data_IF_990774571144
#
_entry.id   IF_990774571144
#
_cell.length_a   1.000
_cell.length_b   1.000
_cell.length_c   1.000
_cell.angle_alpha   90.00
_cell.angle_beta   90.00
_cell.angle_gamma   90.00
#
_symmetry.space_group_name_H-M   'P 1'
#
loop_
_entity.id
_entity.type
_entity.pdbx_description
1 polymer ?
#
# COMPACT_ATOMS: atom_id res chain seq x y z
N UNK A 1 7.48 17.53 -26.96
CA UNK A 1 7.29 16.92 -25.72
C UNK A 1 6.13 16.18 -25.58
N UNK A 2 5.99 15.16 -25.48
CA UNK A 2 5.24 13.80 -25.23
C UNK A 2 4.86 13.46 -23.77
N UNK A 3 3.69 13.61 -23.90
CA UNK A 3 3.22 13.08 -21.72
C UNK A 3 3.23 11.68 -21.98
N UNK A 4 4.14 11.18 -20.90
CA UNK A 4 4.27 10.08 -20.84
C UNK A 4 3.00 9.32 -19.87
N UNK A 5 1.98 9.59 -19.74
CA UNK A 5 0.72 9.33 -18.75
C UNK A 5 0.07 8.00 -19.11
N UNK A 6 0.25 7.49 -20.60
CA UNK A 6 -0.95 6.65 -21.00
C UNK A 6 -0.61 5.69 -22.06
N UNK A 7 0.72 5.53 -21.94
CA UNK A 7 1.15 4.02 -22.35
C UNK A 7 1.71 2.70 -21.45
N UNK A 8 0.65 2.33 -20.47
CA UNK A 8 1.00 1.21 -19.87
C UNK A 8 -0.28 0.62 -19.34
N UNK A 9 -1.42 0.27 -20.36
CA UNK A 9 -2.16 -0.76 -20.49
C UNK A 9 -1.95 -2.03 -20.91
N UNK A 10 -0.88 -2.77 -20.50
CA UNK A 10 -1.00 -4.20 -20.47
C UNK A 10 0.22 -4.53 -19.59
N UNK A 11 0.13 -4.84 -18.55
CA UNK A 11 0.64 -5.35 -17.74
C UNK A 11 0.35 -6.20 -16.25
N UNK A 12 0.77 -7.57 -16.15
CA UNK A 12 -0.02 -8.52 -15.58
C UNK A 12 -0.19 -8.13 -14.52
N UNK A 13 -1.39 -7.59 -13.19
CA UNK A 13 -2.10 -6.94 -12.47
C UNK A 13 -1.68 -8.20 -11.56
N UNK A 14 -0.16 -7.72 -10.76
CA UNK A 14 0.32 -8.71 -9.65
C UNK A 14 -0.24 -8.11 -8.78
N UNK A 15 -1.41 -8.92 -8.29
CA UNK A 15 -2.47 -8.96 -7.18
C UNK A 15 -1.70 -9.39 -5.90
N UNK A 16 -0.83 -8.57 -5.39
CA UNK A 16 -0.94 -8.70 -3.69
C UNK A 16 -2.14 -8.68 -3.24
N UNK A 17 -2.83 -9.56 -2.64
CA UNK A 17 -4.20 -9.98 -1.69
C UNK A 17 -4.26 -8.44 -0.54
N UNK A 18 -3.92 -7.56 -1.29
CA UNK A 18 -4.69 -6.32 -0.27
C UNK A 18 -5.17 -5.50 -1.41
N UNK A 19 -6.41 -5.27 -0.25
CA UNK A 19 -7.40 -4.74 -0.92
C UNK A 19 -8.26 -4.01 0.09
N UNK A 20 -8.18 -3.82 1.55
CA UNK A 20 -9.83 -4.54 2.59
C UNK A 20 -10.17 -2.66 2.47
N UNK A 21 -9.45 -1.74 1.71
CA UNK A 21 -9.92 -0.62 1.68
C UNK A 21 -9.43 0.13 3.64
N UNK A 22 -8.64 -0.12 3.84
CA UNK A 22 -8.02 -0.11 5.69
C UNK A 22 -6.48 -0.26 4.84
N UNK A 23 -6.05 -1.15 6.13
CA UNK A 23 -4.23 -1.08 6.49
C UNK A 23 -3.88 -1.53 5.12
N UNK A 24 -4.29 -2.42 3.82
CA UNK A 24 -4.00 -3.29 3.34
C UNK A 24 -4.33 -2.36 1.71
N UNK A 25 -4.69 -1.26 1.88
CA UNK A 25 -4.64 -0.31 0.93
C UNK A 25 -6.22 -0.96 0.17
N UNK A 26 -6.29 0.35 -0.97
CA UNK A 26 -7.24 -0.50 -2.26
C UNK A 26 -8.44 0.15 -1.70
N UNK A 27 -9.81 -0.57 -2.65
CA UNK A 27 -10.83 0.12 -2.67
C UNK A 27 -11.69 -1.17 -2.43
N UNK A 28 -12.27 -1.00 -1.20
CA UNK A 28 -13.66 -1.91 -0.87
C UNK A 28 -14.96 -1.35 -0.63
N UNK A 29 -15.69 -1.52 -1.72
CA UNK A 29 -17.00 -0.96 -2.20
C UNK A 29 -18.04 -1.82 -0.68
N UNK A 30 -19.19 -1.21 -0.34
CA UNK A 30 -19.93 -2.07 0.45
C UNK A 30 -20.95 -2.65 -0.74
N UNK A 31 -21.34 -2.55 -2.23
CA UNK A 31 -22.08 -2.87 -2.84
C UNK A 31 -23.83 -1.93 -2.48
N UNK A 32 -23.27 -0.92 -2.47
CA UNK A 32 -24.74 0.01 -2.84
C UNK A 32 -24.65 0.72 -3.97
N UNK A 33 -25.61 1.69 -4.49
CA UNK A 33 -25.77 2.20 -5.60
C UNK A 33 -24.92 3.35 -5.86
N UNK A 34 -24.30 4.10 -4.64
CA UNK A 34 -24.11 5.40 -4.49
C UNK A 34 -22.15 5.16 -4.15
N UNK A 35 -22.01 3.79 -3.74
CA UNK A 35 -20.20 3.88 -3.44
C UNK A 35 -19.42 4.66 -4.57
N UNK A 36 -19.76 4.04 -6.07
CA UNK A 36 -18.63 4.34 -7.40
C UNK A 36 -18.80 5.69 -7.51
N UNK A 37 -19.81 6.12 -7.01
CA UNK A 37 -19.88 7.83 -7.27
C UNK A 37 -19.35 8.72 -6.35
N UNK A 38 -19.35 7.99 -4.99
CA UNK A 38 -18.59 8.72 -3.94
C UNK A 38 -16.76 8.72 -3.97
N UNK A 39 -16.52 7.34 -4.67
CA UNK A 39 -15.03 6.80 -5.56
C UNK A 39 -14.97 7.88 -5.92
N UNK A 40 -15.79 7.88 -7.23
CA UNK A 40 -15.22 9.15 -8.22
C UNK A 40 -15.09 9.88 -7.64
N UNK A 41 -16.09 11.37 -6.74
CA UNK A 41 -15.92 12.23 -6.12
C UNK A 41 -14.02 12.44 -5.45
N UNK A 42 -14.06 11.29 -4.83
CA UNK A 42 -12.94 11.23 -4.07
C UNK A 42 -11.44 11.00 -4.55
N UNK A 43 -11.57 10.44 -6.22
CA UNK A 43 -10.55 10.60 -7.02
C UNK A 43 -9.84 12.09 -7.35
N UNK A 44 -11.32 12.52 -8.24
CA UNK A 44 -11.42 14.15 -8.46
C UNK A 44 -10.62 15.01 -7.24
N UNK A 45 -11.29 14.72 -6.20
CA UNK A 45 -10.89 15.55 -5.44
C UNK A 45 -8.77 15.73 -5.07
N UNK A 46 -8.83 13.80 -4.79
CA UNK A 46 -7.46 13.83 -5.00
C UNK A 46 -6.37 14.19 -5.77
N UNK A 47 -6.90 14.18 -6.83
CA UNK A 47 -6.47 14.86 -8.42
C UNK A 47 -6.37 16.78 -8.09
N UNK A 48 -7.24 16.94 -7.60
CA UNK A 48 -7.29 18.25 -7.70
C UNK A 48 -6.17 19.32 -6.60
N UNK A 49 -5.44 18.10 -5.58
CA UNK A 49 -4.41 18.36 -5.01
C UNK A 49 -2.83 18.50 -5.76
N UNK A 50 -3.03 17.75 -6.86
CA UNK A 50 -1.81 16.88 -7.20
C UNK A 50 -1.09 16.28 -6.99
N UNK A 51 -0.72 16.91 -5.60
CA UNK A 51 0.18 15.85 -4.97
C UNK A 51 -0.55 15.14 -3.81
N UNK A 52 -1.58 14.59 -3.55
CA UNK A 52 -2.09 13.65 -3.11
C UNK A 52 -2.53 12.73 -3.75
N UNK A 53 -2.72 11.41 -3.23
CA UNK A 53 -3.17 9.74 -3.63
C UNK A 53 -4.30 9.39 -2.75
N UNK A 54 -5.22 8.36 -3.27
CA UNK A 54 -6.05 7.61 -2.61
C UNK A 54 -4.96 6.15 -2.37
N UNK A 55 -5.05 6.03 -0.53
CA UNK A 55 -4.03 4.69 -0.72
C UNK A 55 -4.92 3.99 -0.44
N UNK A 56 -6.35 4.49 0.19
CA UNK A 56 -7.20 3.17 0.63
C UNK A 56 -8.57 4.48 0.86
N UNK A 57 -9.65 3.24 0.18
CA UNK A 57 -10.59 3.75 -0.27
C UNK A 57 -12.15 2.50 0.28
N UNK A 58 -13.21 2.86 1.22
CA UNK A 58 -14.17 2.18 2.22
C UNK A 58 -15.56 2.52 2.22
N UNK A 59 -16.29 1.69 1.69
CA UNK A 59 -17.77 2.34 1.51
C UNK A 59 -18.46 1.25 2.89
N UNK A 60 -19.32 1.47 3.65
CA UNK A 60 -19.82 0.78 4.50
C UNK A 60 -21.21 1.24 4.57
N UNK A 61 -22.64 -0.20 4.87
CA UNK A 61 -23.63 0.10 4.76
C UNK A 61 -24.36 1.08 5.46
N UNK A 62 -23.58 1.48 6.68
CA UNK A 62 -24.25 2.64 7.28
C UNK A 62 -24.12 3.74 6.98
N UNK A 63 -23.75 3.94 5.82
CA UNK A 63 -23.27 5.70 4.93
C UNK A 63 -22.21 5.89 5.84
N UNK A 64 -21.24 5.26 5.55
CA UNK A 64 -19.97 5.40 6.21
C UNK A 64 -18.96 5.55 5.05
N UNK A 65 -18.42 6.60 4.87
CA UNK A 65 -16.83 6.63 3.63
C UNK A 65 -15.97 6.57 4.86
N UNK A 66 -14.95 5.68 4.69
CA UNK A 66 -13.19 6.09 5.18
C UNK A 66 -12.50 6.09 3.78
N UNK A 67 -11.50 7.00 3.98
CA UNK A 67 -10.77 7.43 3.12
C UNK A 67 -9.27 7.47 3.98
N UNK A 68 -7.79 7.31 3.11
CA UNK A 68 -7.05 7.23 3.21
C UNK A 68 -6.10 8.08 2.27
N UNK A 69 -5.41 8.95 2.88
CA UNK A 69 -4.91 9.52 1.75
C UNK A 69 -3.20 9.39 1.74
N UNK A 70 -2.66 9.35 0.96
CA UNK A 70 -0.94 9.45 0.80
C UNK A 70 -0.57 10.84 0.48
N UNK A 71 0.60 11.69 0.38
CA UNK A 71 1.44 12.58 -0.14
C UNK A 71 2.41 11.77 -0.78
N UNK A 72 2.32 12.05 -2.35
CA UNK A 72 2.90 11.17 -3.03
C UNK A 72 4.36 11.68 -3.49
N UNK A 73 4.61 13.13 -3.38
CA UNK A 73 5.71 13.46 -3.14
C UNK A 73 7.01 13.40 -1.40
N UNK A 74 6.02 12.41 -0.56
CA UNK A 74 7.11 12.57 0.16
C UNK A 74 7.59 10.66 0.51
N UNK A 75 8.90 10.94 0.55
CA UNK A 75 9.69 9.08 0.69
C UNK A 75 8.32 8.32 1.73
N UNK A 76 8.06 9.01 2.65
CA UNK A 76 7.28 8.25 3.73
C UNK A 76 5.86 8.03 3.60
N UNK A 77 5.63 8.93 2.59
CA UNK A 77 4.25 9.20 1.82
C UNK A 77 2.70 9.20 2.80
N UNK A 78 2.98 10.10 4.37
CA UNK A 78 2.35 10.61 5.23
C UNK A 78 1.68 11.72 5.12
N UNK A 79 0.37 12.33 4.70
CA UNK A 79 0.20 13.69 4.61
C UNK A 79 0.44 14.00 6.19
N UNK A 80 0.43 15.44 5.63
CA UNK A 80 0.05 16.64 6.89
C UNK A 80 -1.51 16.43 7.32
N UNK A 81 -1.46 17.07 8.52
CA UNK A 81 -2.66 17.27 9.67
C UNK A 81 -3.52 18.36 8.25
N UNK A 82 -2.76 19.10 7.52
CA UNK A 82 -3.47 20.32 7.00
C UNK A 82 -3.74 19.58 6.17
N UNK A 83 -2.98 19.00 5.53
CA UNK A 83 -3.29 17.96 3.67
C UNK A 83 -4.70 17.38 4.12
N UNK A 84 -4.54 16.62 5.53
CA UNK A 84 -6.47 15.75 5.83
C UNK A 84 -7.25 16.49 5.82
N UNK A 85 -7.33 17.58 6.81
CA UNK A 85 -7.97 19.24 6.81
C UNK A 85 -8.50 19.48 5.66
N UNK A 86 -7.56 20.13 4.66
CA UNK A 86 -8.19 20.69 3.22
C UNK A 86 -8.61 19.33 2.48
N UNK A 87 -7.83 18.07 2.39
CA UNK A 87 -8.90 17.35 1.68
C UNK A 87 -10.52 16.53 2.36
N UNK A 88 -10.49 16.80 3.42
CA UNK A 88 -11.91 16.12 4.37
C UNK A 88 -12.56 17.39 4.17
N UNK A 89 -12.45 18.99 4.02
CA UNK A 89 -13.25 19.98 3.54
C UNK A 89 -13.81 19.76 2.03
N UNK A 90 -12.68 19.85 1.66
CA UNK A 90 -13.19 19.80 -0.02
C UNK A 90 -14.08 18.80 -0.75
N UNK A 91 -13.55 17.50 0.33
CA UNK A 91 -14.72 16.44 -0.90
C UNK A 91 -15.88 16.07 0.51
N UNK A 92 -16.37 17.27 1.10
CA UNK A 92 -17.45 16.96 1.91
C UNK A 92 -18.08 17.81 0.92
N UNK A 93 -17.38 19.04 0.85
CA UNK A 93 -18.22 19.76 -0.03
C UNK A 93 -18.90 19.05 -1.22
N UNK A 94 -17.97 18.55 -1.92
CA UNK A 94 -18.33 18.18 -2.86
C UNK A 94 -19.59 16.41 -2.78
N UNK A 95 -19.08 15.88 -1.52
CA UNK A 95 -20.38 14.95 -1.13
C UNK A 95 -22.00 15.81 -1.07
N UNK A 96 -21.61 16.65 -0.57
CA UNK A 96 -22.57 17.97 -0.10
C UNK A 96 -23.64 18.25 -1.46
N UNK A 97 -22.83 18.54 -2.57
CA UNK A 97 -23.36 18.93 -3.91
C UNK A 97 -24.20 17.65 -4.65
N UNK A 98 -23.49 16.11 -4.31
CA UNK A 98 -23.78 14.97 -4.98
C UNK A 98 -25.41 14.68 -3.85
N UNK A 99 -25.23 14.86 -2.52
CA UNK A 99 -26.59 14.65 -1.92
C UNK A 99 -27.55 15.53 -2.30
N UNK A 100 -27.27 16.56 -2.86
CA UNK A 100 -28.26 17.49 -3.08
C UNK A 100 -28.80 17.12 -4.60
N UNK A 101 -28.06 16.22 -5.36
CA UNK A 101 -28.33 16.27 -6.57
C UNK A 101 -29.17 14.85 -6.56
N UNK A 102 -29.00 14.05 -5.22
CA UNK A 102 -29.76 12.90 -4.82
C UNK A 102 -28.68 11.39 -5.57
N UNK A 103 -27.32 11.66 -5.82
CA UNK A 103 -26.55 10.63 -6.07
C UNK A 103 -25.58 9.55 -5.01
N UNK A 104 -26.12 10.01 -3.92
CA UNK A 104 -25.91 10.02 -2.93
C UNK A 104 -26.68 10.03 -1.70
N UNK A 105 -26.53 9.06 -0.78
CA UNK A 105 -28.19 9.01 0.46
C UNK A 105 -27.09 10.33 1.16
N UNK A 106 -28.31 10.96 1.80
CA UNK A 106 -28.00 11.87 3.29
C UNK A 106 -27.61 11.67 4.24
N UNK A 107 -26.78 12.15 4.63
CA UNK A 107 -26.14 12.07 6.12
C UNK A 107 -25.09 11.20 6.62
N UNK A 108 -24.30 11.22 5.00
CA UNK A 108 -22.82 10.35 5.06
C UNK A 108 -21.93 10.86 6.39
N UNK A 109 -21.47 9.89 7.13
CA UNK A 109 -20.34 9.58 7.65
C UNK A 109 -19.43 10.00 6.93
N UNK A 110 -18.15 10.32 7.13
CA UNK A 110 -16.70 10.67 6.18
C UNK A 110 -15.61 10.58 7.62
N UNK A 111 -14.96 9.69 7.33
CA UNK A 111 -13.59 9.87 8.22
C UNK A 111 -12.33 9.93 7.02
N UNK A 112 -11.56 10.87 7.32
CA UNK A 112 -10.40 11.20 6.19
C UNK A 112 -8.82 10.64 7.63
N UNK A 113 -8.05 9.78 6.94
CA UNK A 113 -6.84 9.33 7.71
C UNK A 113 -5.61 9.38 7.02
N UNK A 114 -4.50 9.03 7.56
CA UNK A 114 -3.28 8.54 6.64
C UNK A 114 -3.20 6.97 6.73
N UNK A 115 -1.95 6.64 5.40
CA UNK A 115 -1.89 5.08 5.69
C UNK A 115 -1.77 4.26 6.66
N UNK A 116 -0.83 5.09 7.70
CA UNK A 116 -0.12 4.18 8.78
C UNK A 116 1.30 4.11 8.57
N UNK A 117 1.41 3.05 9.78
CA UNK A 117 3.18 3.02 9.44
C UNK A 117 3.16 1.40 9.10
N UNK A 118 2.13 1.10 9.31
CA UNK A 118 2.55 -0.61 8.59
C UNK A 118 1.77 -0.91 7.70
N UNK A 119 2.00 0.16 6.66
CA UNK A 119 1.21 0.47 5.38
C UNK A 119 1.45 -0.75 4.49
N UNK A 120 0.78 -1.33 3.52
CA UNK A 120 1.10 -2.39 2.61
C UNK A 120 1.93 -1.28 1.19
N UNK A 121 3.37 -1.73 0.70
CA UNK A 121 3.80 -1.50 -0.31
C UNK A 121 2.99 -2.16 -1.63
N UNK A 122 2.69 -1.55 -2.46
CA UNK A 122 2.33 -1.93 -4.12
C UNK A 122 3.32 -2.64 -4.69
N UNK A 123 3.37 -3.74 -5.07
CA UNK A 123 4.69 -4.23 -5.68
C UNK A 123 4.26 -4.18 -7.39
N UNK A 124 4.94 -3.33 -8.44
CA UNK A 124 6.23 -2.92 -8.03
C UNK A 124 6.40 -1.30 -7.50
N UNK A 125 5.14 -0.84 -7.67
CA UNK A 125 4.79 0.63 -7.43
C UNK A 125 5.68 1.50 -6.56
N UNK A 126 5.80 1.12 -5.42
CA UNK A 126 6.15 2.20 -4.25
C UNK A 126 7.27 1.04 -3.90
N UNK A 127 8.00 0.36 -4.31
CA UNK A 127 9.42 -0.43 -4.11
C UNK A 127 10.61 0.84 -4.32
N UNK A 128 10.49 1.48 -5.24
CA UNK A 128 11.43 2.34 -5.16
C UNK A 128 11.69 3.08 -4.04
N UNK A 129 10.15 3.76 -3.82
CA UNK A 129 10.01 4.99 -2.99
C UNK A 129 10.66 4.30 -1.06
N UNK A 130 10.04 2.99 -1.02
CA UNK A 130 10.29 2.42 0.29
C UNK A 130 11.60 1.63 0.13
N UNK A 131 12.22 1.32 -0.49
CA UNK A 131 13.44 0.57 -0.70
C UNK A 131 14.64 0.51 0.39
N UNK A 132 14.89 1.85 1.37
CA UNK A 132 15.67 1.83 2.50
C UNK A 132 15.19 1.58 3.58
N UNK A 133 13.88 1.20 3.57
CA UNK A 133 12.81 1.07 4.80
C UNK A 133 13.01 -0.88 4.93
N UNK A 134 12.99 -1.33 6.21
CA UNK A 134 12.71 -3.07 6.33
C UNK A 134 11.10 -3.21 6.48
N UNK A 135 11.07 -3.94 5.58
CA UNK A 135 9.63 -4.74 5.02
C UNK A 135 9.41 -5.78 5.92
N UNK A 136 8.12 -6.05 6.81
CA UNK A 136 7.79 -7.86 6.59
C UNK A 136 7.70 -7.93 5.40
N UNK A 137 7.98 -9.32 4.68
CA UNK A 137 7.58 -10.38 3.34
C UNK A 137 7.28 -11.02 4.11
N UNK A 138 5.97 -11.81 3.52
CA UNK A 138 5.43 -13.39 3.44
C UNK A 138 5.25 -13.31 1.62
N UNK A 139 5.98 -14.76 1.36
CA UNK A 139 5.83 -15.30 0.09
C UNK A 139 5.75 -16.57 0.37
N UNK A 140 5.38 -17.13 -0.73
CA UNK A 140 5.57 -18.92 -1.84
C UNK A 140 6.63 -18.89 -1.94
N UNK A 141 7.05 -19.92 -1.40
CA UNK A 141 8.28 -20.63 -2.12
C UNK A 141 7.75 -21.66 -3.09
N UNK A 142 8.33 -22.04 -3.86
CA UNK A 142 8.21 -23.32 -4.74
C UNK A 142 9.12 -24.49 -4.02
N UNK A 143 8.90 -25.55 -3.76
CA UNK A 143 10.17 -26.02 -3.38
C UNK A 143 9.80 -27.59 -4.49
N UNK A 144 10.64 -27.65 -5.29
CA UNK A 144 10.82 -29.25 -6.21
C UNK A 144 10.28 -30.60 -5.82
N UNK A 145 9.74 -31.47 -7.19
CA UNK A 145 9.55 -32.96 -6.63
C UNK A 145 8.34 -33.44 -5.81
N UNK A 146 7.90 -32.74 -4.85
CA UNK A 146 6.57 -33.64 -4.13
C UNK A 146 5.76 -31.95 -4.05
N UNK A 147 5.42 -31.16 -4.78
CA UNK A 147 4.16 -30.34 -5.10
C UNK A 147 3.70 -29.59 -4.32
N UNK A 148 4.68 -29.54 -3.55
CA UNK A 148 4.03 -28.46 -1.79
C UNK A 148 4.70 -27.59 -1.96
N UNK A 149 3.77 -26.54 -1.98
CA UNK A 149 4.03 -24.99 -1.89
C UNK A 149 4.55 -24.81 -0.65
N UNK A 150 5.70 -24.57 -0.02
CA UNK A 150 5.99 -23.98 1.04
C UNK A 150 5.99 -22.07 1.62
N UNK A 151 5.08 -21.66 2.55
CA UNK A 151 4.82 -20.41 2.81
C UNK A 151 6.25 -20.10 3.85
N UNK A 152 7.10 -19.07 3.32
CA UNK A 152 7.87 -18.40 3.95
C UNK A 152 7.71 -16.70 4.80
N UNK A 153 8.34 -16.23 5.76
CA UNK A 153 7.90 -14.91 6.25
C UNK A 153 9.12 -14.23 7.20
N UNK A 154 9.44 -12.84 6.65
CA UNK A 154 10.44 -12.41 7.96
C UNK A 154 10.44 -10.60 7.45
N UNK A 155 11.24 -10.01 8.02
CA UNK A 155 11.64 -8.57 8.13
C UNK A 155 13.10 -8.76 7.37
N UNK A 156 12.83 -8.27 6.05
CA UNK A 156 14.13 -7.77 5.34
C UNK A 156 13.65 -6.08 4.90
N UNK A 157 15.48 -6.12 4.01
CA UNK A 157 15.25 -4.88 3.32
C UNK A 157 15.50 -5.04 1.93
N UNK A 158 15.00 -4.26 1.23
CA UNK A 158 15.09 -4.82 -0.24
C UNK A 158 16.55 -4.14 -1.10
N UNK A 159 17.23 -5.33 -1.77
CA UNK A 159 18.28 -5.18 -2.37
C UNK A 159 18.16 -4.56 -3.33
N UNK A 160 17.42 -5.00 -4.26
CA UNK A 160 17.35 -4.51 -5.91
C UNK A 160 16.15 -5.26 -6.04
N UNK A 161 15.65 -4.90 -7.04
CA UNK A 161 14.01 -4.88 -7.93
C UNK A 161 14.36 -4.53 -9.10
N UNK A 162 13.89 -6.03 -10.15
CA UNK A 162 13.64 -5.49 -11.48
C UNK A 162 12.41 -5.97 -12.40
N UNK A 163 12.34 -5.06 -13.48
CA UNK A 163 10.97 -4.82 -13.96
C UNK A 163 11.31 -5.53 -14.92
N UNK A 164 11.88 -6.50 -15.60
CA UNK A 164 11.97 -6.95 -16.76
C UNK A 164 11.81 -8.40 -16.59
N UNK A 165 12.38 -8.86 -15.02
CA UNK A 165 12.29 -9.93 -14.75
C UNK A 165 11.72 -10.01 -13.54
N UNK A 166 10.92 -9.24 -13.27
CA UNK A 166 9.34 -9.29 -12.37
C UNK A 166 10.04 -9.82 -10.80
N UNK A 167 11.56 -9.24 -10.61
CA UNK A 167 11.90 -10.40 -9.09
C UNK A 167 12.33 -9.30 -8.02
N UNK A 168 12.40 -9.48 -7.37
CA UNK A 168 13.25 -8.94 -5.79
C UNK A 168 14.08 -9.74 -5.38
N UNK A 169 15.23 -9.27 -5.12
CA UNK A 169 16.24 -9.64 -3.79
C UNK A 169 16.21 -8.75 -2.71
N UNK A 170 16.07 -9.55 -1.78
CA UNK A 170 15.97 -9.44 -0.01
C UNK A 170 17.10 -9.56 0.84
N UNK A 171 17.35 -9.02 1.70
CA UNK A 171 18.60 -9.14 2.57
C UNK A 171 17.62 -8.97 3.72
N UNK A 172 18.77 -9.75 4.72
CA UNK A 172 18.31 -10.01 6.51
C UNK A 172 18.21 -8.51 6.46
N UNK A 173 17.24 -7.63 7.50
CA UNK A 173 17.23 -6.12 7.89
C UNK A 173 17.75 -6.01 9.16
N UNK A 174 18.07 -5.36 9.39
CA UNK A 174 19.42 -4.88 10.61
C UNK A 174 18.41 -4.33 11.49
N UNK A 175 17.37 -5.23 12.34
CA UNK A 175 16.32 -4.96 12.81
C UNK A 175 16.58 -5.76 13.91
N UNK A 176 15.74 -5.48 15.77
CA UNK A 176 15.88 -6.02 16.68
C UNK A 176 15.23 -7.60 16.53
N UNK A 177 14.18 -7.97 15.79
CA UNK A 177 13.71 -9.24 16.29
C UNK A 177 14.60 -9.95 15.22
N UNK A 178 15.22 -9.39 14.05
CA UNK A 178 16.47 -10.24 13.59
C UNK A 178 17.69 -10.51 13.88
N UNK A 179 18.36 -9.48 14.95
CA UNK A 179 19.46 -9.44 15.71
C UNK A 179 19.13 -10.36 16.68
N UNK A 180 18.28 -10.50 17.67
CA UNK A 180 18.10 -11.35 18.64
C UNK A 180 18.00 -13.09 18.32
N UNK A 181 17.72 -13.50 17.11
CA UNK A 181 17.79 -14.65 16.54
C UNK A 181 19.44 -15.03 17.18
N UNK A 182 20.09 -14.25 16.60
CA UNK A 182 21.88 -14.69 17.04
C UNK A 182 22.20 -14.06 18.28
N UNK A 183 21.40 -13.31 19.33
CA UNK A 183 21.62 -13.42 20.98
C UNK A 183 21.22 -11.83 21.23
N UNK A 184 20.67 -11.75 22.46
CA UNK A 184 20.29 -10.33 22.52
C UNK A 184 21.39 -8.83 22.40
N UNK A 185 21.29 -8.14 21.87
CA UNK A 185 22.27 -6.87 21.91
C UNK A 185 23.40 -7.23 20.26
N UNK A 186 23.48 -8.50 19.96
CA UNK A 186 24.98 -8.69 19.16
C UNK A 186 24.40 -8.57 17.79
N UNK A 187 24.77 -7.21 16.55
CA UNK A 187 25.05 -7.41 15.40
C UNK A 187 24.82 -8.67 14.81
N UNK A 188 24.28 -8.34 13.60
CA UNK A 188 23.75 -9.80 12.36
C UNK A 188 25.02 -9.94 12.14
N UNK A 189 25.42 -11.23 12.40
CA UNK A 189 26.74 -12.13 11.43
C UNK A 189 26.89 -11.67 9.76
N UNK A 190 28.43 -12.19 9.53
CA UNK A 190 28.46 -12.03 8.40
C UNK A 190 27.80 -12.62 7.25
N UNK A 191 27.45 -14.21 7.61
CA UNK A 191 26.48 -14.79 6.59
C UNK A 191 25.20 -14.08 6.68
N UNK A 192 24.86 -13.64 8.05
CA UNK A 192 23.56 -13.25 7.86
C UNK A 192 23.38 -11.93 6.88
N UNK A 193 24.33 -10.88 7.15
CA UNK A 193 24.78 -9.86 6.22
C UNK A 193 24.34 -9.91 4.92
N UNK A 194 25.45 -11.41 4.24
CA UNK A 194 25.41 -11.48 2.80
C UNK A 194 24.37 -12.73 2.57
N UNK A 195 23.53 -13.21 3.45
CA UNK A 195 22.40 -14.36 3.54
C UNK A 195 21.34 -12.73 1.97
N UNK A 196 20.98 -13.67 1.09
CA UNK A 196 20.05 -13.36 0.10
C UNK A 196 19.02 -14.43 -0.15
N UNK A 197 17.60 -13.91 -0.21
CA UNK A 197 16.39 -13.87 -0.99
C UNK A 197 16.00 -13.51 -2.40
N UNK A 198 15.47 -14.36 -3.64
CA UNK A 198 15.14 -13.75 -4.32
C UNK A 198 13.68 -14.11 -4.75
N UNK A 199 12.62 -13.61 -5.18
CA UNK A 199 11.48 -13.92 -5.13
C UNK A 199 11.06 -12.95 -5.90
N UNK A 200 10.04 -13.95 -7.12
CA UNK A 200 9.51 -13.09 -8.25
C UNK A 200 7.67 -12.73 -7.38
N UNK A 201 7.76 -11.68 -8.29
CA UNK A 201 6.25 -10.57 -7.66
C UNK A 201 5.39 -11.52 -7.68
N UNK A 202 4.75 -12.31 -8.22
CA UNK A 202 3.68 -13.36 -7.43
C UNK A 202 3.95 -13.90 -6.75
N UNK A 203 5.08 -14.97 -6.59
CA UNK A 203 5.46 -14.98 -5.38
C UNK A 203 4.93 -14.30 -3.84
N UNK A 204 4.99 -13.22 -3.83
CA UNK A 204 4.95 -12.42 -2.31
C UNK A 204 3.42 -12.16 -2.38
N UNK A 205 3.04 -12.52 -1.22
CA UNK A 205 1.60 -12.32 -0.56
C UNK A 205 1.10 -11.33 0.02
N UNK A 206 2.51 -10.69 0.91
CA UNK A 206 2.46 -9.58 1.70
C UNK A 206 3.35 -8.88 1.99
N UNK A 207 3.67 -7.63 1.43
CA UNK A 207 4.79 -6.73 1.90
C UNK A 207 4.38 -5.19 2.90
N UNK A 208 4.54 -5.37 3.76
CA UNK A 208 4.36 -4.04 4.71
C UNK A 208 5.75 -3.33 5.03
N UNK A 209 5.24 -2.59 5.38
CA UNK A 209 6.44 -1.62 6.11
C UNK A 209 6.71 -2.34 7.60
N UNK A 210 7.70 -2.10 8.34
CA UNK A 210 8.20 -2.84 9.15
C UNK A 210 8.28 -1.23 10.23
N UNK A 211 7.89 -1.33 11.09
CA UNK A 211 8.02 -0.49 12.76
C UNK A 211 8.42 -1.45 13.69
N UNK A 212 10.07 -0.86 14.06
CA UNK A 212 10.59 -1.53 15.53
C UNK A 212 9.42 -0.23 16.19
N UNK A 213 8.56 -0.55 16.96
CA UNK A 213 7.36 0.16 18.09
C UNK A 213 8.15 -1.27 18.93
#
# INVERSE_FOLDING_TARGET
MRNWYTTFALTVSYFLKAGDGGGGGGISLAGTSWDKEALTIAEQVALSFGDLGLYAFKTLSNSTIRVRIEKLSNKSGSPSIVDIEAFSATYRARLDEAEVAGSIPENISLEVSSPGVERVVRIPQDLDRFKERPMYVKYVSEVSDAGSSSEGDGVFRLVSFDLETGCCTWGIADVRINREKAGKGRPLSKKQREWRLNTPFDSLCLVRLHSEI
#
